data_IF_628227376478
#
_entry.id   IF_628227376478
#
_cell.length_a   1.000
_cell.length_b   1.000
_cell.length_c   1.000
_cell.angle_alpha   90.00
_cell.angle_beta   90.00
_cell.angle_gamma   90.00
#
_symmetry.space_group_name_H-M   'P 1'
#
loop_
_entity.id
_entity.type
_entity.pdbx_description
1 polymer ?
#
# COMPACT_ATOMS: atom_id res chain seq x y z
N UNK A 1 -4.97 21.44 -4.64
CA UNK A 1 -4.58 21.27 -5.89
C UNK A 1 -3.57 20.03 -6.01
N UNK A 2 -4.07 19.30 -6.15
CA UNK A 2 -3.10 17.83 -6.76
C UNK A 2 -1.75 18.65 -7.88
N UNK A 3 -1.01 18.74 -7.61
CA UNK A 3 0.22 19.40 -8.69
C UNK A 3 0.75 18.18 -9.62
N UNK A 4 -0.13 17.71 -10.58
CA UNK A 4 0.05 16.43 -11.42
C UNK A 4 1.54 16.23 -12.08
N UNK A 5 2.29 16.37 -11.24
CA UNK A 5 3.85 15.79 -11.38
C UNK A 5 4.18 14.70 -12.61
N UNK A 6 4.36 15.32 -13.56
CA UNK A 6 4.51 14.38 -14.83
C UNK A 6 5.99 13.63 -14.92
N UNK A 7 5.75 12.59 -14.37
CA UNK A 7 6.44 11.31 -13.99
C UNK A 7 8.01 11.23 -15.55
N UNK A 8 9.30 11.39 -14.50
CA UNK A 8 10.22 12.00 -15.57
C UNK A 8 10.62 10.58 -16.26
N UNK A 9 11.22 10.37 -17.42
CA UNK A 9 11.32 9.13 -18.13
C UNK A 9 12.29 8.33 -16.99
N UNK A 10 13.29 8.60 -16.50
CA UNK A 10 13.97 7.85 -15.08
C UNK A 10 12.61 7.08 -14.28
N UNK A 11 11.94 7.69 -13.97
CA UNK A 11 11.09 6.81 -12.98
C UNK A 11 9.75 6.19 -13.79
N UNK A 12 9.71 6.52 -15.22
CA UNK A 12 9.11 5.22 -16.18
C UNK A 12 9.65 3.91 -15.89
N UNK A 13 11.15 4.13 -16.34
CA UNK A 13 11.88 3.15 -16.78
C UNK A 13 12.27 2.25 -15.38
N UNK A 14 12.03 2.42 -14.28
CA UNK A 14 12.70 2.18 -12.98
C UNK A 14 11.07 1.49 -12.77
N UNK A 15 10.11 2.33 -12.47
CA UNK A 15 8.34 1.32 -12.39
C UNK A 15 8.73 0.31 -13.67
N UNK A 16 8.76 0.60 -14.86
CA UNK A 16 8.78 -0.51 -15.64
C UNK A 16 9.72 -2.32 -14.86
N UNK A 17 11.20 -1.68 -14.99
CA UNK A 17 11.99 -2.82 -13.82
C UNK A 17 10.71 -3.23 -12.77
N UNK A 18 10.17 -2.64 -12.03
CA UNK A 18 10.50 -3.62 -11.16
C UNK A 18 8.60 -4.33 -11.29
N UNK A 19 8.17 -3.75 -12.60
CA UNK A 19 6.78 -4.06 -12.86
C UNK A 19 7.21 -5.70 -13.76
N UNK A 20 8.25 -5.64 -14.33
CA UNK A 20 8.91 -6.62 -15.00
C UNK A 20 9.06 -7.95 -13.85
N UNK A 21 9.45 -7.82 -12.87
CA UNK A 21 10.34 -8.22 -12.10
C UNK A 21 8.92 -8.88 -11.38
N UNK A 22 7.57 -8.32 -11.38
CA UNK A 22 6.67 -8.50 -10.31
C UNK A 22 5.50 -9.40 -11.41
N UNK A 23 5.91 -9.28 -12.65
CA UNK A 23 4.69 -9.53 -13.83
C UNK A 23 5.37 -10.47 -14.57
N UNK A 24 7.08 -10.96 -14.64
CA UNK A 24 7.72 -10.98 -15.53
C UNK A 24 7.02 -10.81 -16.89
N UNK A 25 7.96 -9.75 -17.21
CA UNK A 25 7.32 -9.23 -18.27
C UNK A 25 8.74 -9.62 -19.32
N UNK A 26 8.91 -10.30 -20.33
CA UNK A 26 10.11 -10.57 -21.29
C UNK A 26 10.33 -9.48 -22.29
N UNK A 27 9.39 -8.41 -22.52
CA UNK A 27 9.64 -7.36 -23.12
C UNK A 27 10.31 -6.26 -23.07
N UNK A 28 11.15 -5.52 -23.70
CA UNK A 28 12.07 -4.26 -23.53
C UNK A 28 10.99 -3.42 -23.19
N UNK A 29 11.52 -2.06 -22.47
CA UNK A 29 10.97 -0.89 -22.13
C UNK A 29 10.12 -0.11 -23.43
N UNK A 30 10.50 -0.20 -24.22
CA UNK A 30 9.72 0.58 -25.48
C UNK A 30 8.48 -0.41 -25.82
N UNK A 31 8.43 -1.69 -25.83
CA UNK A 31 7.81 -2.96 -26.24
C UNK A 31 6.29 -2.79 -25.51
N UNK A 32 6.52 -2.62 -23.84
CA UNK A 32 5.73 -2.48 -22.58
C UNK A 32 5.33 -1.01 -22.61
N UNK A 33 5.93 0.48 -22.98
CA UNK A 33 4.96 1.62 -23.57
C UNK A 33 4.54 1.65 -24.93
N UNK A 34 4.52 0.42 -25.64
CA UNK A 34 3.76 0.21 -27.05
C UNK A 34 2.34 -0.08 -26.39
N UNK A 35 2.32 -0.99 -25.29
CA UNK A 35 1.22 -1.48 -24.96
C UNK A 35 0.53 -0.72 -24.03
N UNK A 36 -1.07 -0.55 -24.54
CA UNK A 36 -1.46 0.67 -23.93
C UNK A 36 -1.98 0.48 -22.20
N UNK A 37 -1.95 -1.14 -22.12
CA UNK A 37 -2.58 -1.72 -20.31
C UNK A 37 -1.34 -1.41 -19.58
N UNK A 38 -0.49 -1.87 -20.40
CA UNK A 38 0.67 -1.91 -19.73
C UNK A 38 1.38 -0.76 -19.40
N UNK A 39 1.57 -0.05 -20.38
CA UNK A 39 1.89 1.53 -20.76
C UNK A 39 1.21 2.47 -19.10
N UNK A 40 -0.20 2.43 -18.92
CA UNK A 40 -1.27 2.78 -18.39
C UNK A 40 -0.53 2.40 -16.88
N UNK A 41 0.08 1.10 -16.64
CA UNK A 41 0.53 0.36 -15.26
C UNK A 41 1.43 0.61 -14.91
N UNK A 42 2.62 1.41 -15.88
CA UNK A 42 3.70 1.68 -15.38
C UNK A 42 3.91 3.43 -14.86
N UNK A 43 3.18 4.03 -15.42
CA UNK A 43 2.55 5.43 -15.69
C UNK A 43 1.90 5.80 -13.76
N UNK A 44 1.13 4.59 -13.82
CA UNK A 44 0.49 4.88 -12.39
C UNK A 44 1.36 4.44 -11.38
N UNK A 45 2.34 3.32 -11.28
CA UNK A 45 3.57 2.67 -10.77
C UNK A 45 4.34 3.87 -10.47
N UNK A 46 4.90 4.89 -11.38
CA UNK A 46 5.81 5.59 -11.65
C UNK A 46 4.95 7.19 -10.77
N UNK A 47 3.79 7.08 -10.69
CA UNK A 47 3.01 8.47 -9.83
C UNK A 47 2.78 8.39 -8.57
N UNK A 48 2.63 6.77 -8.31
CA UNK A 48 2.60 6.15 -7.18
C UNK A 48 3.56 5.09 -6.48
N UNK A 49 4.34 5.35 -6.33
CA UNK A 49 5.61 4.10 -5.94
C UNK A 49 5.23 3.37 -4.90
N UNK A 50 4.77 4.45 -3.67
CA UNK A 50 4.28 3.49 -2.61
C UNK A 50 2.74 2.41 -2.31
N UNK A 51 1.81 3.16 -3.77
CA UNK A 51 1.07 2.11 -3.98
C UNK A 51 1.33 0.57 -4.82
N UNK A 52 2.48 0.24 -5.23
CA UNK A 52 2.45 -0.71 -6.41
C UNK A 52 3.04 -1.91 -5.21
N UNK A 53 3.22 -1.57 -3.57
CA UNK A 53 3.58 -2.68 -3.19
C UNK A 53 4.99 -2.71 -2.42
N UNK A 54 5.48 -1.81 -2.41
CA UNK A 54 7.05 -2.07 -2.00
C UNK A 54 6.46 -0.30 -1.02
N UNK A 55 6.70 -1.03 -0.01
CA UNK A 55 6.91 0.00 1.40
C UNK A 55 8.73 -0.02 1.48
N UNK A 56 8.99 0.83 1.62
CA UNK A 56 10.62 0.78 1.85
C UNK A 56 10.70 -0.49 3.15
N UNK A 57 11.38 -1.54 3.02
CA UNK A 57 11.49 -2.42 3.73
C UNK A 57 11.91 -1.69 5.16
N UNK A 58 10.75 -1.70 6.07
CA UNK A 58 11.32 -0.60 7.39
C UNK A 58 12.43 -1.21 8.00
N UNK A 59 13.26 -0.59 7.95
CA UNK A 59 14.89 -0.64 9.01
C UNK A 59 14.46 -2.35 9.73
N UNK A 60 14.94 -2.71 9.86
CA UNK A 60 14.46 -3.87 10.51
C UNK A 60 14.51 -3.62 12.40
N UNK A 61 13.78 -2.95 12.80
CA UNK A 61 13.60 -2.54 14.16
C UNK A 61 14.36 -3.50 15.36
N UNK A 62 14.96 -2.92 16.53
CA UNK A 62 15.63 -3.67 17.00
C UNK A 62 14.14 -4.56 17.79
N UNK A 63 14.44 -6.00 18.16
CA UNK A 63 13.51 -6.71 18.86
C UNK A 63 12.39 -5.46 19.68
N UNK A 64 11.03 -6.15 19.30
CA UNK A 64 9.90 -6.10 20.38
C UNK A 64 10.25 -6.18 21.64
N UNK A 65 10.23 -5.09 22.48
CA UNK A 65 10.21 -5.38 23.96
C UNK A 65 9.18 -5.25 24.24
N UNK A 66 8.48 -6.51 25.22
CA UNK A 66 7.46 -6.96 25.87
C UNK A 66 6.64 -5.17 26.74
N UNK A 67 5.95 -5.46 26.58
CA UNK A 67 5.25 -3.78 27.15
C UNK A 67 5.14 -4.42 28.18
N UNK A 68 5.26 -3.86 29.12
CA UNK A 68 5.70 -4.30 30.31
C UNK A 68 3.67 -3.42 31.15
N UNK A 69 3.37 -4.37 31.46
CA UNK A 69 1.84 -4.04 32.29
C UNK A 69 2.17 -2.85 33.72
N UNK A 70 1.73 -1.81 33.31
CA UNK A 70 1.91 -0.81 34.57
C UNK A 70 0.72 -0.77 35.58
N UNK A 71 0.62 -1.99 36.40
CA UNK A 71 -0.18 -1.99 37.71
C UNK A 71 -0.11 -1.58 38.80
N UNK A 72 -0.94 -0.40 38.65
CA UNK A 72 -1.40 0.25 39.40
C UNK A 72 -2.74 0.87 39.02
N UNK A 73 -4.55 0.49 39.66
CA UNK A 73 -5.60 1.36 39.85
C UNK A 73 -6.56 1.21 39.07
N UNK A 74 -7.16 0.33 39.46
CA UNK A 74 -8.74 0.08 39.12
C UNK A 74 -9.87 0.81 39.50
N UNK A 75 -11.40 0.55 39.27
CA UNK A 75 -11.99 0.62 37.58
C UNK A 75 -12.72 1.77 37.90
N UNK A 76 -13.26 1.88 36.24
CA UNK A 76 -14.54 2.27 36.70
C UNK A 76 -15.34 2.86 35.05
N UNK A 77 -15.57 2.38 34.36
CA UNK A 77 -16.64 2.99 33.58
C UNK A 77 -17.15 1.65 32.45
N UNK A 78 -18.77 1.40 32.58
CA UNK A 78 -19.35 0.00 32.63
C UNK A 78 -19.58 -0.17 30.95
N UNK A 79 -19.43 -1.01 30.37
CA UNK A 79 -18.69 -1.37 29.16
C UNK A 79 -20.49 -2.00 28.89
N UNK A 80 -21.48 -0.53 28.12
CA UNK A 80 -22.64 -1.37 28.00
C UNK A 80 -22.40 -1.96 26.15
N UNK A 81 -22.72 -3.10 26.03
CA UNK A 81 -22.61 -3.83 25.28
C UNK A 81 -23.99 -3.72 24.84
N UNK A 82 -23.99 -2.82 23.79
CA UNK A 82 -25.75 -2.73 23.26
C UNK A 82 -25.49 -3.67 21.67
N UNK A 83 -26.56 -4.72 21.55
CA UNK A 83 -27.03 -5.42 20.86
C UNK A 83 -28.57 -5.12 20.57
N UNK A 84 -28.75 -4.55 19.56
CA UNK A 84 -29.85 -4.10 19.23
C UNK A 84 -30.24 -4.79 17.56
N UNK A 85 -30.28 -5.64 17.31
CA UNK A 85 -30.93 -6.28 16.21
C UNK A 85 -32.23 -6.80 16.36
N UNK A 86 -32.40 -5.36 15.45
CA UNK A 86 -34.88 -5.59 14.86
C UNK A 86 -34.24 -6.29 13.52
N UNK A 87 -35.32 -7.13 13.79
CA UNK A 87 -35.92 -7.85 13.04
C UNK A 87 -37.58 -8.59 12.94
N UNK A 88 -38.14 -7.45 12.93
CA UNK A 88 -39.36 -7.96 12.72
C UNK A 88 -40.02 -8.39 11.20
N UNK A 89 -40.78 -9.85 10.92
CA UNK A 89 -41.16 -10.48 9.96
C UNK A 89 -42.44 -11.06 10.61
N UNK A 90 -43.59 -9.99 9.96
CA UNK A 90 -44.43 -10.72 9.73
C UNK A 90 -45.21 -9.16 9.14
#
# INVERSE_FOLDING_TARGET
MAHAIEPTDQMLREACARMAERFHWADDFEAVMKDHVRSRMVRIAARHPTAAGMAPAPPRAPACRPFQPSTSGIPLFDRKRAASGERDDD
#
